data_IF_174933464605
#
_entry.id   IF_174933464605
#
_cell.length_a   1.000
_cell.length_b   1.000
_cell.length_c   1.000
_cell.angle_alpha   90.00
_cell.angle_beta   90.00
_cell.angle_gamma   90.00
#
_symmetry.space_group_name_H-M   'P 1'
#
loop_
_entity.id
_entity.type
_entity.pdbx_description
1 polymer ?
#
# COMPACT_ATOMS: atom_id res chain seq x y z
N UNK A 1 1.09 -18.39 -24.37
CA UNK A 1 2.05 -18.49 -23.56
C UNK A 1 2.19 -19.46 -22.68
N UNK A 2 3.33 -20.32 -23.29
CA UNK A 2 3.68 -21.71 -22.95
C UNK A 2 4.60 -21.95 -21.72
N UNK A 3 4.83 -21.24 -20.81
CA UNK A 3 5.70 -21.29 -19.91
C UNK A 3 5.05 -22.49 -19.01
N UNK A 4 6.24 -23.02 -18.12
CA UNK A 4 5.68 -24.50 -17.53
C UNK A 4 5.43 -23.74 -15.80
N UNK A 5 4.55 -24.35 -15.35
CA UNK A 5 4.30 -24.24 -14.21
C UNK A 5 5.10 -24.84 -12.78
N UNK A 6 6.30 -23.96 -12.06
CA UNK A 6 7.25 -24.40 -11.45
C UNK A 6 6.70 -25.05 -10.30
N UNK A 7 5.78 -24.81 -10.00
CA UNK A 7 5.45 -25.28 -8.17
C UNK A 7 4.89 -24.08 -7.61
N UNK A 8 4.39 -24.67 -6.49
CA UNK A 8 3.27 -23.98 -5.43
C UNK A 8 4.87 -22.70 -4.51
N UNK A 9 3.62 -21.99 -4.09
CA UNK A 9 4.26 -20.80 -2.92
C UNK A 9 5.89 -21.45 -2.22
N UNK A 10 5.29 -23.25 -1.55
CA UNK A 10 6.17 -23.77 -0.57
C UNK A 10 7.60 -24.16 -1.34
N UNK A 11 7.34 -24.21 -2.75
CA UNK A 11 8.11 -24.96 -3.35
C UNK A 11 9.19 -23.79 -4.20
N UNK A 12 9.39 -22.44 -3.86
CA UNK A 12 9.99 -21.82 -4.04
C UNK A 12 11.53 -21.83 -3.64
N UNK A 13 11.75 -22.32 -2.80
CA UNK A 13 13.03 -22.69 -2.22
C UNK A 13 13.83 -23.70 -2.89
N UNK A 14 13.26 -24.81 -3.60
CA UNK A 14 13.39 -26.06 -4.34
C UNK A 14 14.08 -25.46 -5.86
N UNK A 15 12.85 -24.70 -6.19
CA UNK A 15 12.59 -24.46 -7.79
C UNK A 15 14.10 -22.93 -7.99
N UNK A 16 13.84 -22.36 -7.00
CA UNK A 16 15.03 -21.53 -6.97
C UNK A 16 16.41 -22.41 -7.02
N UNK A 17 16.75 -23.12 -6.11
CA UNK A 17 17.79 -23.67 -5.90
C UNK A 17 18.01 -24.80 -7.10
N UNK A 18 17.45 -25.09 -7.93
CA UNK A 18 17.36 -26.04 -9.05
C UNK A 18 17.59 -25.75 -10.23
N UNK A 19 17.43 -24.23 -10.39
CA UNK A 19 17.42 -23.42 -11.65
C UNK A 19 17.93 -22.14 -11.40
N UNK A 20 19.24 -21.86 -10.81
CA UNK A 20 19.85 -21.04 -10.24
C UNK A 20 18.96 -19.50 -10.20
N UNK A 21 17.77 -19.58 -9.93
CA UNK A 21 17.28 -18.05 -9.89
C UNK A 21 17.86 -17.10 -9.13
N UNK A 22 18.42 -15.95 -9.42
CA UNK A 22 18.57 -14.97 -8.81
C UNK A 22 17.53 -13.47 -8.40
N UNK A 23 16.82 -13.57 -9.47
CA UNK A 23 15.67 -12.82 -9.24
C UNK A 23 13.92 -13.31 -9.17
N UNK A 24 13.19 -12.70 -8.13
CA UNK A 24 11.86 -12.99 -8.33
C UNK A 24 11.36 -11.84 -8.20
N UNK A 25 10.44 -11.91 -9.05
CA UNK A 25 9.46 -10.85 -9.09
C UNK A 25 7.94 -11.26 -8.72
N UNK A 26 7.14 -10.51 -7.97
CA UNK A 26 6.11 -10.68 -7.28
C UNK A 26 5.12 -9.66 -8.05
N UNK A 27 4.48 -10.69 -9.22
CA UNK A 27 3.51 -9.73 -10.04
C UNK A 27 1.66 -10.14 -9.77
N UNK A 28 1.25 -10.25 -8.14
CA UNK A 28 0.01 -9.88 -7.62
C UNK A 28 0.36 -8.49 -6.62
N UNK A 29 0.29 -7.34 -7.78
CA UNK A 29 0.18 -6.28 -6.03
C UNK A 29 -1.08 -5.88 -5.90
N UNK A 30 -2.35 -6.89 -5.90
CA UNK A 30 -3.58 -6.45 -5.29
C UNK A 30 -3.36 -7.72 -3.94
N UNK A 31 -2.66 -7.83 -4.18
CA UNK A 31 -2.53 -9.20 -2.64
C UNK A 31 -2.72 -9.14 -0.98
N UNK A 32 -3.61 -9.65 -0.69
CA UNK A 32 -4.15 -9.03 0.42
C UNK A 32 -2.51 -9.19 1.55
N UNK A 33 -2.19 -8.37 2.48
CA UNK A 33 -1.37 -8.23 3.17
C UNK A 33 -0.87 -10.01 4.19
N UNK A 34 -1.62 -10.28 4.86
CA UNK A 34 -1.87 -11.75 5.13
C UNK A 34 -1.02 -13.00 3.91
N UNK A 35 -1.71 -12.88 3.16
CA UNK A 35 -1.11 -13.94 2.25
C UNK A 35 0.24 -13.46 1.28
N UNK A 36 0.26 -12.31 1.44
CA UNK A 36 1.72 -11.88 0.47
C UNK A 36 2.93 -12.09 1.84
N UNK A 37 3.12 -11.91 3.03
CA UNK A 37 3.62 -12.48 4.38
C UNK A 37 4.14 -14.07 3.75
N UNK A 38 2.90 -15.00 3.57
CA UNK A 38 3.67 -16.09 3.14
C UNK A 38 4.22 -16.48 2.16
N UNK A 39 3.90 -15.66 1.02
CA UNK A 39 5.26 -15.70 -0.23
C UNK A 39 6.32 -15.51 0.40
N UNK A 40 6.43 -14.23 0.49
CA UNK A 40 8.20 -13.30 1.01
C UNK A 40 8.40 -14.20 2.11
N UNK A 41 8.20 -14.92 3.20
CA UNK A 41 8.69 -15.53 3.95
C UNK A 41 9.19 -16.82 3.11
N UNK A 42 8.71 -17.25 2.23
CA UNK A 42 9.47 -18.74 1.26
C UNK A 42 10.20 -18.45 0.49
N UNK A 43 10.63 -16.54 -0.38
CA UNK A 43 11.52 -15.70 -1.35
C UNK A 43 13.00 -16.17 0.01
N UNK A 44 12.37 -15.30 1.38
CA UNK A 44 13.80 -15.18 2.20
C UNK A 44 14.39 -16.05 2.41
N UNK A 45 13.86 -17.08 2.12
CA UNK A 45 14.47 -18.86 2.71
C UNK A 45 15.55 -18.96 1.41
N UNK A 46 15.83 -18.23 0.69
CA UNK A 46 16.41 -18.21 -0.82
C UNK A 46 17.39 -16.78 -1.06
N UNK A 47 18.69 -17.16 -1.52
CA UNK A 47 18.96 -15.96 -1.66
C UNK A 47 18.89 -15.03 -3.07
N UNK A 48 17.74 -15.38 -3.44
CA UNK A 48 17.26 -14.51 -4.73
C UNK A 48 16.91 -13.23 -4.26
N UNK A 49 16.98 -11.85 -4.92
CA UNK A 49 16.63 -10.85 -5.01
C UNK A 49 14.80 -10.82 -5.08
N UNK A 50 14.09 -10.12 -4.29
CA UNK A 50 12.45 -10.33 -4.47
C UNK A 50 12.19 -8.47 -4.85
N UNK A 51 11.74 -8.84 -5.62
CA UNK A 51 10.61 -7.82 -6.25
C UNK A 51 9.17 -7.99 -6.50
N UNK A 52 8.33 -6.26 -6.89
CA UNK A 52 6.74 -6.51 -6.68
C UNK A 52 6.67 -5.45 -8.13
N UNK A 53 5.72 -5.75 -8.52
CA UNK A 53 5.38 -4.57 -9.93
C UNK A 53 4.64 -3.98 -8.63
N UNK A 54 4.54 -2.22 -9.27
CA UNK A 54 3.91 -1.06 -8.49
C UNK A 54 2.32 -1.89 -8.25
N UNK A 55 1.47 -0.67 -7.32
CA UNK A 55 -0.11 -1.31 -7.74
C UNK A 55 -0.64 -0.29 -8.68
N UNK A 56 -1.81 -0.50 -9.75
CA UNK A 56 -1.87 0.10 -10.58
C UNK A 56 -1.94 1.66 -10.57
N UNK A 57 -2.76 1.83 -8.78
CA UNK A 57 -2.69 3.52 -8.79
C UNK A 57 -1.67 4.16 -8.77
N UNK A 58 -0.32 3.45 -8.45
CA UNK A 58 0.89 3.79 -8.41
C UNK A 58 1.51 4.58 -9.87
N UNK A 59 0.79 3.53 -10.81
CA UNK A 59 1.25 3.71 -12.04
C UNK A 59 0.45 4.87 -12.77
N UNK A 60 -0.91 4.59 -12.57
CA UNK A 60 -1.64 5.85 -13.08
C UNK A 60 -1.76 7.19 -12.63
N UNK A 61 -0.66 7.75 -11.78
CA UNK A 61 -0.34 8.74 -11.45
C UNK A 61 0.66 9.18 -11.80
N UNK A 62 1.48 8.54 -12.67
CA UNK A 62 2.73 8.61 -13.03
C UNK A 62 3.79 9.06 -12.54
N UNK A 63 3.68 8.99 -11.03
CA UNK A 63 4.63 8.81 -10.29
C UNK A 63 5.91 7.70 -10.26
N UNK A 64 5.47 6.43 -10.92
CA UNK A 64 6.48 5.37 -11.26
C UNK A 64 5.85 4.99 -12.82
N UNK A 65 7.37 4.47 -13.50
CA UNK A 65 7.25 3.89 -14.63
C UNK A 65 6.95 2.44 -14.70
N UNK A 66 6.23 1.78 -15.32
CA UNK A 66 6.06 0.05 -15.64
C UNK A 66 7.38 -0.69 -15.60
N UNK A 67 8.12 0.09 -15.77
CA UNK A 67 9.58 -0.32 -15.83
C UNK A 67 10.55 -0.12 -14.14
N UNK A 68 9.95 -0.02 -13.56
CA UNK A 68 10.34 0.27 -11.92
C UNK A 68 10.04 -0.67 -11.15
N UNK A 69 10.37 -1.92 -10.83
CA UNK A 69 10.31 -2.76 -10.22
C UNK A 69 10.67 -2.81 -9.07
N UNK A 70 10.06 -2.42 -7.75
CA UNK A 70 10.53 -2.16 -6.58
C UNK A 70 10.84 -3.52 -5.25
N UNK A 71 11.54 -3.26 -4.72
CA UNK A 71 12.53 -3.75 -3.70
C UNK A 71 10.71 -4.32 -2.68
N UNK A 72 10.84 -5.42 -1.87
CA UNK A 72 9.65 -5.47 -0.80
C UNK A 72 10.39 -5.23 0.74
N UNK A 73 9.97 -3.64 1.01
CA UNK A 73 10.11 -2.93 1.58
C UNK A 73 9.42 -3.99 3.53
N UNK A 74 9.62 -3.11 4.44
CA UNK A 74 9.38 -3.67 5.34
C UNK A 74 7.78 -3.28 6.09
N UNK A 75 7.43 -2.14 5.10
CA UNK A 75 6.45 -1.18 5.60
C UNK A 75 4.92 -2.42 4.75
N UNK A 76 5.64 -3.13 3.48
CA UNK A 76 4.92 -4.55 2.90
C UNK A 76 4.58 -5.55 3.60
N UNK A 77 5.55 -5.64 4.96
CA UNK A 77 5.03 -6.60 5.69
C UNK A 77 4.27 -6.39 6.69
N UNK A 78 4.52 -5.19 7.56
CA UNK A 78 3.75 -4.81 8.57
C UNK A 78 1.89 -4.49 8.59
N UNK A 79 1.67 -4.23 6.77
CA UNK A 79 0.34 -4.84 6.66
C UNK A 79 -0.64 -4.23 7.53
N UNK A 80 -0.39 -3.00 7.33
CA UNK A 80 -2.05 -2.20 7.84
C UNK A 80 -2.81 -2.38 6.88
N UNK A 81 -4.22 -2.80 7.64
CA UNK A 81 -5.16 -3.12 6.36
C UNK A 81 -5.49 -1.70 5.64
N UNK A 82 -5.87 -1.15 4.99
CA UNK A 82 -6.38 -0.04 4.35
C UNK A 82 -7.47 0.82 5.61
N UNK A 83 -7.19 1.33 6.14
CA UNK A 83 -8.23 2.00 6.73
C UNK A 83 -9.73 2.17 6.01
N UNK A 84 -10.67 1.15 6.04
CA UNK A 84 -11.70 1.53 4.49
C UNK A 84 -12.62 2.56 5.36
N UNK A 85 -12.09 4.31 5.12
CA UNK A 85 -13.30 5.30 5.53
C UNK A 85 -14.90 5.19 5.21
N UNK A 86 -15.31 5.27 6.03
CA UNK A 86 -16.61 4.89 5.65
C UNK A 86 -16.90 6.55 5.25
N UNK A 87 -16.95 6.43 4.13
CA UNK A 87 -17.40 7.77 3.37
C UNK A 87 -18.76 8.77 3.65
N UNK A 88 -19.80 7.41 3.69
CA UNK A 88 -20.79 8.10 4.22
C UNK A 88 -21.52 8.25 5.57
N UNK A 89 -20.60 7.87 6.68
CA UNK A 89 -21.16 7.88 7.90
C UNK A 89 -19.73 9.07 8.17
N UNK A 90 -18.70 9.56 6.91
CA UNK A 90 -18.44 10.64 7.25
C UNK A 90 -18.74 12.39 6.84
N UNK A 91 -19.41 11.95 6.36
CA UNK A 91 -20.30 12.75 5.95
C UNK A 91 -21.44 13.13 6.40
N UNK A 92 -22.08 12.16 6.99
CA UNK A 92 -22.68 12.16 8.21
C UNK A 92 -22.83 13.12 8.83
N UNK A 93 -21.57 12.98 9.35
CA UNK A 93 -21.02 13.12 10.57
C UNK A 93 -20.54 15.19 10.52
N UNK A 94 -19.99 15.21 8.92
CA UNK A 94 -19.60 16.44 9.39
C UNK A 94 -20.02 17.39 9.05
N UNK A 95 -21.53 16.90 7.65
CA UNK A 95 -22.16 17.91 7.16
C UNK A 95 -22.95 18.93 7.97
N UNK A 96 -22.73 20.34 7.65
CA UNK A 96 -23.30 20.86 8.33
C UNK A 96 -23.25 21.57 10.42
N UNK A 97 -22.00 20.44 10.64
CA UNK A 97 -21.43 20.73 12.15
C UNK A 97 -20.26 21.52 11.96
N UNK A 98 -19.83 22.04 13.10
CA UNK A 98 -18.83 22.65 13.35
C UNK A 98 -17.44 21.84 13.64
N UNK A 99 -16.52 21.35 12.85
CA UNK A 99 -15.36 20.53 13.30
C UNK A 99 -14.04 21.23 13.63
N UNK A 100 -13.43 21.16 14.96
CA UNK A 100 -11.69 21.72 14.78
C UNK A 100 -10.52 20.97 14.75
N UNK A 101 -10.22 21.73 13.65
CA UNK A 101 -8.48 20.87 13.63
C UNK A 101 -7.48 20.62 14.47
N UNK A 102 -7.02 20.48 15.09
CA UNK A 102 -5.52 20.70 16.07
C UNK A 102 -4.43 20.18 15.19
N UNK A 103 -3.27 20.70 15.23
CA UNK A 103 -2.18 21.05 14.56
C UNK A 103 -2.42 21.30 13.12
N UNK A 104 -3.35 22.09 13.14
CA UNK A 104 -3.27 22.57 11.13
C UNK A 104 -2.23 22.93 10.49
N UNK A 105 -1.19 23.41 11.09
CA UNK A 105 -0.17 23.98 9.96
C UNK A 105 1.12 22.89 9.82
N UNK A 106 0.53 21.39 10.19
CA UNK A 106 1.56 20.48 10.24
C UNK A 106 1.04 19.58 8.86
N UNK A 107 2.15 19.15 8.15
CA UNK A 107 1.51 18.83 6.84
C UNK A 107 0.21 17.95 6.84
N UNK A 108 0.36 16.83 8.25
CA UNK A 108 -1.39 16.05 8.34
C UNK A 108 -1.89 16.98 8.99
N UNK A 109 -2.65 18.10 9.50
CA UNK A 109 -3.42 18.76 9.79
C UNK A 109 -3.69 19.55 8.36
N UNK A 110 -2.88 20.26 7.51
CA UNK A 110 -3.24 20.69 6.36
C UNK A 110 -3.96 20.09 5.35
N UNK A 111 -3.71 18.42 5.50
CA UNK A 111 -4.41 17.20 4.72
C UNK A 111 -5.81 17.06 4.96
N UNK A 112 -6.25 17.28 6.34
CA UNK A 112 -6.81 16.79 7.17
C UNK A 112 -8.13 17.98 6.83
N UNK A 113 -7.39 19.51 6.54
CA UNK A 113 -8.46 19.85 6.65
C UNK A 113 -8.60 20.37 5.01
N UNK A 114 -8.34 20.06 4.39
CA UNK A 114 -8.66 19.88 2.53
C UNK A 114 -9.74 18.84 2.51
N UNK A 115 -9.51 17.57 3.68
CA UNK A 115 -10.62 16.69 3.47
C UNK A 115 -11.82 16.87 3.98
N UNK A 116 -11.68 17.22 4.97
CA UNK A 116 -13.10 18.04 5.77
C UNK A 116 -13.80 18.74 5.10
N UNK A 117 -13.29 19.72 4.15
CA UNK A 117 -13.82 20.78 3.90
C UNK A 117 -14.71 20.44 2.28
N UNK A 118 -14.26 19.02 2.29
CA UNK A 118 -15.07 18.68 0.61
C UNK A 118 -16.89 18.03 1.38
N UNK A 119 -16.66 18.07 2.86
CA UNK A 119 -18.14 17.39 3.12
C UNK A 119 -18.75 18.15 3.91
N UNK A 120 -18.72 19.38 3.22
CA UNK A 120 -19.40 21.05 3.69
C UNK A 120 -20.07 21.43 4.97
N UNK A 121 -19.04 20.97 6.22
CA UNK A 121 -18.55 21.76 7.39
C UNK A 121 -19.54 22.66 7.45
N UNK A 122 -20.40 23.03 8.40
CA UNK A 122 -20.99 24.57 8.64
C UNK A 122 -19.73 25.44 9.27
N UNK A 123 -18.88 25.15 10.13
CA UNK A 123 -17.20 26.08 10.16
C UNK A 123 -16.29 24.66 10.40
N UNK A 124 -15.24 25.49 9.97
CA UNK A 124 -13.74 25.02 10.68
C UNK A 124 -12.90 25.52 11.71
N UNK A 125 -12.50 25.23 12.51
CA UNK A 125 -11.63 25.37 13.33
C UNK A 125 -10.11 25.24 13.28
N UNK A 126 -9.21 26.42 13.15
CA UNK A 126 -7.89 25.41 13.11
C UNK A 126 -7.10 25.89 13.95
N UNK A 127 -6.55 25.11 14.69
CA UNK A 127 -5.67 24.99 15.65
C UNK A 127 -4.44 24.80 15.91
N UNK A 128 -3.41 25.20 15.70
CA UNK A 128 -2.22 25.18 15.90
C UNK A 128 -0.96 25.56 16.58
N UNK A 129 0.14 25.25 16.82
CA UNK A 129 1.23 25.52 17.32
C UNK A 129 2.20 26.00 16.43
N UNK A 130 2.48 27.41 16.02
CA UNK A 130 3.77 27.81 14.95
C UNK A 130 5.20 27.10 15.57
#
# INVERSE_FOLDING_TARGET
FNLPVAGKVKDIPEVVKENDIEHIVIAIPSLRNGELNKIIDACNRTNAKVQMIPKIEDLMTGRVSVSHLKNVEVEDLLGRDPVKLDIAAISEYVTGNTVMVTGAGGSIGSEICRQVMRFNPSKIVLVGHG
#
